data_IF_467357586843
#
_entry.id   IF_467357586843
#
_cell.length_a   1.000
_cell.length_b   1.000
_cell.length_c   1.000
_cell.angle_alpha   90.00
_cell.angle_beta   90.00
_cell.angle_gamma   90.00
#
_symmetry.space_group_name_H-M   'P 1'
#
loop_
_entity.id
_entity.type
_entity.pdbx_description
1 polymer ?
#
# COMPACT_ATOMS: atom_id res chain seq x y z
N UNK A 1 28.43 -69.37 -5.60
CA UNK A 1 27.27 -68.53 -6.72
C UNK A 1 26.58 -67.47 -5.70
N UNK A 2 27.15 -66.17 -5.92
CA UNK A 2 26.51 -64.85 -5.57
C UNK A 2 25.26 -64.62 -6.07
N UNK A 3 23.90 -64.45 -5.31
CA UNK A 3 22.84 -64.45 -6.31
C UNK A 3 22.85 -62.49 -6.25
N UNK A 4 23.03 -61.96 -7.21
CA UNK A 4 22.45 -60.07 -6.93
C UNK A 4 21.67 -60.26 -7.32
N UNK A 5 20.86 -59.53 -5.81
CA UNK A 5 19.49 -59.32 -5.64
C UNK A 5 19.57 -57.83 -6.54
N UNK A 6 18.74 -57.67 -7.73
CA UNK A 6 18.49 -56.40 -8.42
C UNK A 6 17.44 -55.79 -7.57
N UNK A 7 18.18 -54.96 -7.10
CA UNK A 7 17.02 -54.09 -6.48
C UNK A 7 16.02 -52.80 -7.93
N UNK A 8 15.35 -53.56 -7.91
CA UNK A 8 14.10 -52.75 -8.77
C UNK A 8 14.13 -51.07 -8.09
N UNK A 9 14.62 -50.31 -8.28
CA UNK A 9 14.43 -48.94 -8.29
C UNK A 9 13.25 -48.87 -8.05
N UNK A 10 12.16 -48.39 -7.12
CA UNK A 10 11.00 -47.58 -7.31
C UNK A 10 10.95 -46.65 -8.04
N UNK A 11 11.03 -46.10 -8.91
CA UNK A 11 10.96 -44.91 -9.76
C UNK A 11 10.15 -43.84 -9.63
N UNK A 12 8.41 -45.00 -9.46
CA UNK A 12 7.24 -44.06 -9.01
C UNK A 12 7.22 -43.30 -7.94
N UNK A 13 8.29 -43.53 -6.94
CA UNK A 13 8.65 -42.87 -5.65
C UNK A 13 9.45 -41.54 -5.81
N UNK A 14 10.44 -41.73 -6.76
CA UNK A 14 11.32 -40.14 -7.12
C UNK A 14 10.42 -39.47 -8.33
N UNK A 15 9.43 -39.68 -8.79
CA UNK A 15 8.84 -38.91 -9.88
C UNK A 15 7.78 -38.19 -9.14
N UNK A 16 7.54 -38.74 -7.77
CA UNK A 16 6.59 -37.78 -6.86
C UNK A 16 7.22 -36.88 -6.24
N UNK A 17 8.25 -36.95 -5.65
CA UNK A 17 9.47 -36.02 -4.88
C UNK A 17 9.42 -34.89 -5.44
N UNK A 18 9.89 -35.53 -7.06
CA UNK A 18 10.13 -34.47 -8.33
C UNK A 18 9.21 -33.47 -8.26
N UNK A 19 7.90 -34.32 -8.48
CA UNK A 19 6.55 -32.90 -8.60
C UNK A 19 6.26 -32.48 -7.34
N UNK A 20 6.54 -32.82 -6.68
CA UNK A 20 6.55 -32.39 -5.14
C UNK A 20 7.00 -30.88 -5.17
N UNK A 21 8.17 -31.40 -5.62
CA UNK A 21 9.65 -29.99 -5.26
C UNK A 21 9.30 -28.85 -6.36
N UNK A 22 9.04 -29.53 -7.66
CA UNK A 22 8.52 -28.75 -8.98
C UNK A 22 6.64 -27.94 -8.63
N UNK A 23 6.35 -28.42 -7.85
CA UNK A 23 4.85 -28.01 -7.60
C UNK A 23 5.35 -27.05 -6.66
N UNK A 24 6.07 -26.90 -5.51
CA UNK A 24 6.43 -26.31 -4.09
C UNK A 24 6.70 -24.78 -5.20
N UNK A 25 8.15 -24.76 -5.94
CA UNK A 25 8.64 -23.30 -6.22
C UNK A 25 7.49 -23.37 -6.98
N UNK A 26 6.86 -23.95 -8.18
CA UNK A 26 5.72 -23.24 -8.68
C UNK A 26 4.63 -22.49 -8.86
N UNK A 27 4.30 -23.15 -7.10
CA UNK A 27 3.24 -22.52 -6.08
C UNK A 27 3.41 -21.00 -5.41
N UNK A 28 5.48 -21.38 -4.80
CA UNK A 28 5.88 -19.94 -4.90
C UNK A 28 5.81 -18.92 -5.49
N UNK A 29 6.15 -19.25 -6.54
CA UNK A 29 6.26 -18.03 -7.92
C UNK A 29 5.04 -17.35 -8.28
N UNK A 30 4.03 -18.26 -8.60
CA UNK A 30 2.26 -17.79 -8.40
C UNK A 30 2.10 -17.05 -7.21
N UNK A 31 2.47 -17.07 -6.23
CA UNK A 31 2.17 -15.91 -4.88
C UNK A 31 3.23 -15.30 -4.89
N UNK A 32 4.08 -15.08 -5.44
CA UNK A 32 4.75 -13.63 -5.57
C UNK A 32 4.91 -12.79 -6.05
N UNK A 33 4.11 -13.45 -7.44
CA UNK A 33 3.52 -12.71 -8.60
C UNK A 33 1.91 -12.10 -7.99
N UNK A 34 1.27 -12.29 -6.81
CA UNK A 34 0.26 -12.47 -6.67
C UNK A 34 0.15 -11.31 -5.01
N UNK A 35 1.26 -11.12 -4.71
CA UNK A 35 2.28 -10.83 -3.45
C UNK A 35 2.31 -9.18 -3.90
N UNK A 36 3.02 -9.24 -4.85
CA UNK A 36 3.43 -8.43 -5.68
C UNK A 36 2.43 -7.53 -6.51
N UNK A 37 1.52 -7.84 -6.82
CA UNK A 37 0.20 -7.39 -7.26
C UNK A 37 0.13 -6.39 -6.27
N UNK A 38 -0.47 -7.27 -5.17
CA UNK A 38 -0.87 -6.41 -4.04
C UNK A 38 -0.15 -5.28 -3.64
N UNK A 39 1.11 -5.47 -3.26
CA UNK A 39 1.87 -4.32 -3.14
C UNK A 39 1.78 -2.97 -4.07
N UNK A 40 1.83 -3.28 -5.70
CA UNK A 40 1.47 -2.29 -6.37
C UNK A 40 0.00 -1.36 -6.43
N UNK A 41 -0.77 -2.05 -5.82
CA UNK A 41 -2.05 -1.90 -5.39
C UNK A 41 -2.28 -0.95 -4.64
N UNK A 42 -1.60 -1.03 -3.43
CA UNK A 42 -1.37 -0.52 -2.36
C UNK A 42 -0.83 0.48 -2.43
N UNK A 43 0.18 0.63 -3.67
CA UNK A 43 1.48 1.63 -3.78
C UNK A 43 0.58 2.92 -4.35
N UNK A 44 -0.48 2.17 -5.60
CA UNK A 44 -1.57 3.18 -6.46
C UNK A 44 -2.77 3.93 -5.36
N UNK A 45 -2.93 3.13 -4.48
CA UNK A 45 -4.25 3.27 -3.86
C UNK A 45 -3.86 4.38 -2.77
N UNK A 46 -2.67 4.51 -2.28
CA UNK A 46 -2.01 5.54 -1.39
C UNK A 46 -1.66 6.89 -1.93
N UNK A 47 -1.03 6.66 -3.60
CA UNK A 47 -1.08 7.88 -4.03
C UNK A 47 -1.96 8.46 -4.66
N UNK A 48 -3.26 7.93 -4.85
CA UNK A 48 -4.44 8.57 -5.28
C UNK A 48 -4.77 9.26 -3.71
N UNK A 49 -4.75 8.61 -2.61
CA UNK A 49 -5.20 8.99 -1.07
C UNK A 49 -4.82 10.35 -0.84
N UNK A 50 -3.32 10.31 -1.38
CA UNK A 50 -2.79 11.56 -1.28
C UNK A 50 -2.92 12.46 -2.45
N UNK A 51 -3.07 12.55 -3.24
CA UNK A 51 -3.65 13.84 -4.21
C UNK A 51 -5.48 14.01 -3.82
N UNK A 52 -6.08 13.36 -3.18
CA UNK A 52 -7.46 13.11 -2.83
C UNK A 52 -7.69 14.22 -1.73
N UNK A 53 -6.36 14.02 -0.58
CA UNK A 53 -6.50 14.70 0.41
C UNK A 53 -5.86 15.81 0.17
N UNK A 54 -4.79 16.12 -0.50
CA UNK A 54 -3.97 17.13 -1.32
C UNK A 54 -5.13 18.34 -1.78
N UNK A 55 -6.29 17.80 -2.77
CA UNK A 55 -7.39 18.55 -3.41
C UNK A 55 -8.13 19.09 -2.46
N UNK A 56 -8.66 17.99 -1.06
CA UNK A 56 -9.81 18.86 -0.59
C UNK A 56 -9.08 19.80 0.71
N UNK A 57 -7.31 19.64 0.91
CA UNK A 57 -6.61 20.37 2.22
C UNK A 57 -6.70 21.47 1.20
N UNK A 58 -6.59 22.36 0.15
CA UNK A 58 -6.21 23.45 -1.10
C UNK A 58 -7.61 23.52 -1.10
N UNK A 59 -8.83 23.29 -0.93
CA UNK A 59 -10.43 23.87 -0.71
C UNK A 59 -10.64 24.28 0.71
N UNK A 60 -9.89 23.83 1.45
CA UNK A 60 -10.81 24.10 2.85
C UNK A 60 -9.65 24.81 4.05
N UNK A 61 -9.88 25.66 4.35
CA UNK A 61 -9.19 26.59 5.30
C UNK A 61 -8.61 25.82 6.58
N UNK A 62 -7.06 25.67 7.08
CA UNK A 62 -6.88 25.09 7.92
C UNK A 62 -7.59 25.52 9.46
N UNK A 63 -8.56 24.45 10.22
CA UNK A 63 -8.64 24.46 11.54
C UNK A 63 -8.64 23.14 12.12
N UNK A 64 -8.50 23.01 13.30
CA UNK A 64 -8.22 21.61 13.40
C UNK A 64 -9.57 20.84 13.41
N UNK A 65 -10.61 20.82 12.75
CA UNK A 65 -11.66 20.01 12.47
C UNK A 65 -11.40 19.65 10.83
N UNK A 66 -11.20 20.29 9.79
CA UNK A 66 -10.61 19.77 8.66
C UNK A 66 -9.70 19.35 8.75
N UNK A 67 -8.09 19.73 9.44
CA UNK A 67 -7.16 18.45 9.01
C UNK A 67 -7.58 17.14 9.85
N UNK A 68 -8.93 16.91 10.65
CA UNK A 68 -8.97 15.42 10.90
C UNK A 68 -10.07 15.16 9.42
N UNK A 69 -10.91 15.80 8.95
CA UNK A 69 -11.62 15.16 8.24
C UNK A 69 -10.41 15.20 6.71
N UNK A 70 -9.57 15.75 6.45
CA UNK A 70 -8.37 15.29 5.63
C UNK A 70 -7.51 14.19 6.03
N UNK A 71 -7.49 13.76 6.97
CA UNK A 71 -6.92 12.48 7.56
C UNK A 71 -8.12 11.33 7.80
N UNK A 72 -9.14 11.56 7.82
CA UNK A 72 -10.11 10.38 7.81
C UNK A 72 -10.26 10.03 6.05
N UNK A 73 -10.58 11.52 5.17
CA UNK A 73 -10.06 11.48 3.48
C UNK A 73 -9.34 10.48 3.08
N UNK A 74 -8.10 10.62 3.80
CA UNK A 74 -6.80 9.40 3.41
C UNK A 74 -7.15 8.37 3.55
N UNK A 75 -6.95 7.97 4.84
CA UNK A 75 -7.26 6.55 5.81
C UNK A 75 -8.51 6.02 5.43
N UNK A 76 -9.75 6.64 5.02
CA UNK A 76 -10.68 5.79 5.10
C UNK A 76 -11.96 6.22 3.76
N UNK A 77 -11.27 7.21 3.24
CA UNK A 77 -11.73 7.23 1.81
C UNK A 77 -13.03 8.31 2.00
N UNK A 78 -13.69 8.76 3.34
CA UNK A 78 -15.08 9.65 4.09
C UNK A 78 -14.20 10.88 4.92
N UNK A 79 -14.60 11.59 5.06
CA UNK A 79 -14.20 12.67 5.62
C UNK A 79 -14.98 12.48 7.30
N UNK A 80 -16.26 11.77 7.21
CA UNK A 80 -16.48 11.19 8.80
C UNK A 80 -15.50 10.07 9.18
N UNK A 81 -15.23 9.54 8.43
CA UNK A 81 -14.04 8.45 9.21
C UNK A 81 -14.24 7.34 8.97
N UNK A 82 -13.84 6.48 9.37
CA UNK A 82 -14.56 4.73 9.31
C UNK A 82 -13.69 3.92 10.16
N UNK A 83 -14.18 2.54 10.02
CA UNK A 83 -13.60 1.70 10.73
C UNK A 83 -12.56 0.68 9.75
N UNK A 84 -12.45 0.98 8.55
CA UNK A 84 -11.82 0.22 7.40
C UNK A 84 -10.97 1.09 7.21
N UNK A 85 -9.46 1.22 6.76
CA UNK A 85 -8.53 1.40 6.33
C UNK A 85 -9.01 1.15 4.39
N UNK A 86 -8.59 2.05 3.90
CA UNK A 86 -8.58 1.66 2.28
C UNK A 86 -7.03 0.91 1.73
N UNK A 87 -6.31 0.71 2.64
CA UNK A 87 -4.90 0.21 2.48
C UNK A 87 -4.66 -0.48 3.93
N UNK A 88 -5.15 -1.67 4.40
CA UNK A 88 -4.42 -2.36 5.68
C UNK A 88 -3.20 -1.82 5.85
N UNK A 89 -3.39 -1.38 7.38
CA UNK A 89 -2.40 -0.95 8.29
C UNK A 89 -2.27 0.61 8.04
N UNK A 90 -2.81 1.65 6.67
CA UNK A 90 -2.62 2.96 7.06
C UNK A 90 -3.62 3.36 8.08
N UNK A 91 -2.71 4.38 8.83
CA UNK A 91 -3.88 5.23 9.90
C UNK A 91 -3.69 6.39 9.85
N UNK A 92 -4.48 7.25 10.71
CA UNK A 92 -3.90 8.84 10.65
C UNK A 92 -3.16 9.54 10.91
N UNK A 93 -2.23 8.95 11.62
CA UNK A 93 -0.91 9.06 12.21
C UNK A 93 0.30 9.05 10.94
N UNK A 94 0.03 7.95 10.10
CA UNK A 94 0.69 8.62 8.60
C UNK A 94 0.42 9.42 8.27
N UNK A 95 -0.48 10.31 8.21
CA UNK A 95 -0.59 11.36 7.43
C UNK A 95 -0.32 12.95 8.00
N UNK A 96 0.27 13.36 7.10
CA UNK A 96 0.81 14.74 7.91
C UNK A 96 0.55 15.98 6.64
N UNK A 97 -0.06 16.83 7.13
CA UNK A 97 -0.76 18.12 6.55
C UNK A 97 -0.02 19.46 6.78
N UNK A 98 0.95 20.00 5.49
CA UNK A 98 1.22 21.22 5.42
C UNK A 98 0.88 22.27 4.90
N UNK A 99 0.42 23.46 5.16
CA UNK A 99 0.36 24.31 4.37
C UNK A 99 1.02 25.82 4.23
N UNK A 100 1.63 26.51 3.45
CA UNK A 100 2.37 27.77 3.60
C UNK A 100 1.80 28.55 4.35
N UNK A 101 2.48 29.51 5.07
CA UNK A 101 1.93 30.80 5.66
C UNK A 101 1.01 31.76 5.58
N UNK A 102 1.03 31.75 3.71
CA UNK A 102 -0.07 32.30 2.91
C UNK A 102 -1.01 31.89 2.75
N UNK A 103 -1.47 30.50 2.79
CA UNK A 103 -2.37 29.88 2.56
C UNK A 103 -3.87 30.24 2.85
N UNK A 104 -4.43 30.67 1.93
CA UNK A 104 -6.06 30.84 1.96
C UNK A 104 -6.44 30.55 0.73
N UNK A 105 -7.83 30.82 0.38
CA UNK A 105 -9.23 30.08 -0.39
C UNK A 105 -8.63 29.94 -2.25
N UNK A 106 -7.34 31.27 -2.35
CA UNK A 106 -7.04 31.17 -3.75
C UNK A 106 -5.51 31.67 -3.64
N UNK A 107 -4.63 31.27 -2.63
CA UNK A 107 -3.45 31.56 -2.58
C UNK A 107 -2.85 30.43 -1.38
N UNK A 108 -1.57 30.04 -1.78
CA UNK A 108 -0.70 29.32 -0.90
C UNK A 108 -0.55 27.58 -1.15
N UNK A 109 -0.14 27.30 -0.55
CA UNK A 109 -0.12 25.71 -1.22
C UNK A 109 -0.72 24.81 -0.22
N UNK A 110 -1.30 23.72 -0.20
CA UNK A 110 -1.75 22.56 1.19
C UNK A 110 -0.35 21.64 0.33
N UNK A 111 0.31 20.63 0.90
CA UNK A 111 0.92 19.44 1.05
C UNK A 111 0.54 18.38 1.82
N UNK A 112 -0.28 17.20 1.36
CA UNK A 112 -0.69 16.04 2.36
C UNK A 112 0.07 15.01 1.76
N UNK A 113 0.95 14.28 2.57
CA UNK A 113 2.00 13.60 3.05
C UNK A 113 1.79 12.67 3.53
N UNK A 114 1.85 11.07 3.20
CA UNK A 114 1.64 10.13 3.62
C UNK A 114 3.23 9.31 4.26
N UNK A 115 3.74 9.21 5.65
CA UNK A 115 4.88 8.60 5.74
C UNK A 115 5.04 7.82 6.38
N UNK A 116 5.97 6.74 6.90
CA UNK A 116 6.30 5.23 7.71
C UNK A 116 5.00 4.17 7.51
N UNK A 117 4.33 3.84 6.28
CA UNK A 117 3.72 3.25 5.75
C UNK A 117 4.86 2.06 5.40
N UNK A 118 3.87 0.71 6.31
CA UNK A 118 4.20 -0.77 6.36
C UNK A 118 3.70 -1.71 5.66
N UNK A 119 4.42 -1.76 4.37
CA UNK A 119 3.56 -3.10 3.85
C UNK A 119 3.44 -3.92 4.48
N UNK A 120 2.62 -4.90 4.90
CA UNK A 120 2.77 -6.28 5.24
C UNK A 120 2.73 -7.43 4.41
N UNK A 121 3.44 -8.28 3.84
CA UNK A 121 3.51 -9.54 3.56
C UNK A 121 2.89 -10.35 4.25
N UNK A 122 1.70 -11.60 3.58
CA UNK A 122 1.28 -12.64 4.05
C UNK A 122 1.97 -13.85 3.33
N UNK A 123 2.74 -13.64 2.91
CA UNK A 123 3.88 -14.81 2.46
C UNK A 123 4.93 -15.19 3.87
N UNK A 124 4.98 -16.33 4.02
CA UNK A 124 5.54 -16.72 5.32
C UNK A 124 7.13 -16.64 5.28
N UNK A 125 7.76 -16.33 4.09
CA UNK A 125 9.03 -16.76 3.53
C UNK A 125 9.52 -15.22 3.28
N UNK A 126 8.65 -14.53 3.23
CA UNK A 126 9.27 -12.77 2.65
C UNK A 126 9.56 -12.06 4.56
N UNK A 127 10.03 -11.23 4.38
CA UNK A 127 10.10 -10.31 5.74
C UNK A 127 8.64 -10.03 5.83
N UNK A 128 8.87 -9.80 6.70
CA UNK A 128 6.84 -9.32 7.42
C UNK A 128 6.31 -8.38 6.81
N UNK A 129 7.23 -7.27 6.55
CA UNK A 129 6.76 -5.60 6.13
C UNK A 129 8.21 -5.58 5.57
N UNK A 130 7.44 -4.26 4.47
CA UNK A 130 9.09 -3.63 3.75
C UNK A 130 8.06 -1.95 3.99
N UNK A 131 8.95 -1.54 4.47
CA UNK A 131 9.00 0.34 4.56
C UNK A 131 8.84 1.13 2.86
N UNK A 132 7.36 1.55 2.61
CA UNK A 132 7.30 1.98 1.24
C UNK A 132 7.35 3.74 1.51
N UNK A 133 7.84 3.45 0.16
CA UNK A 133 7.71 4.98 0.22
C UNK A 133 7.27 6.24 0.56
N UNK A 134 7.67 7.71 0.52
CA UNK A 134 6.72 7.94 0.98
C UNK A 134 5.52 9.14 -0.26
N UNK A 135 4.81 9.23 0.14
CA UNK A 135 3.41 10.05 -0.80
C UNK A 135 3.05 11.41 -0.63
N UNK A 136 3.64 12.27 -1.37
CA UNK A 136 3.58 13.65 -1.25
C UNK A 136 2.77 14.24 -2.39
N UNK A 137 1.66 14.98 -2.00
CA UNK A 137 1.14 15.76 -3.28
C UNK A 137 0.82 17.18 -2.59
N UNK A 138 0.99 18.23 -3.54
CA UNK A 138 1.21 19.29 -3.00
C UNK A 138 0.43 20.21 -4.53
N UNK A 139 -0.56 20.70 -3.71
CA UNK A 139 -1.68 21.37 -4.59
C UNK A 139 -1.93 22.97 -4.31
N UNK A 140 -1.80 23.96 -4.84
CA UNK A 140 -1.70 25.09 -4.80
C UNK A 140 -3.26 25.93 -4.23
N UNK A 141 -3.85 27.18 -4.15
CA UNK A 141 -5.20 26.82 -3.30
C UNK A 141 -6.05 27.28 -5.38
N UNK A 142 -5.05 27.94 -6.03
CA UNK A 142 -5.72 28.44 -7.06
C UNK A 142 -6.21 27.11 -7.92
N UNK A 143 -5.21 25.84 -7.80
CA UNK A 143 -5.56 24.69 -9.01
C UNK A 143 -6.39 24.01 -8.29
N UNK A 144 -7.18 24.37 -7.23
CA UNK A 144 -8.09 23.03 -6.51
C UNK A 144 -9.42 23.98 -7.46
N UNK A 145 -9.62 24.69 -8.35
CA UNK A 145 -10.76 24.91 -9.29
C UNK A 145 -11.93 26.08 -8.76
N UNK A 146 -11.55 27.00 -7.42
CA UNK A 146 -12.70 27.58 -7.00
C UNK A 146 -12.65 28.99 -8.28
N UNK A 147 -13.85 28.51 -8.79
CA UNK A 147 -14.52 30.04 -10.28
C UNK A 147 -14.93 30.31 -8.79
N UNK A 148 -14.20 31.98 -9.90
CA UNK A 148 -14.56 33.22 -8.33
C UNK A 148 -16.11 34.01 -8.41
#
# INVERSE_FOLDING_TARGET
>A
MLRIRNFKQNEKGSTLVEYAIGATVFLMAVFAVLEFGRALWAHNALTDAARQGARYAALHQSNGGEDTNIKNLVVYGKTSGGTKPIVPGLSTTNVQITRSADFSANSGTATVKITNYNFQFVLPFLPNSIKMPEYSTTLTGESAGLIP
#
